data_IF_516911318020
#
_entry.id   IF_516911318020
#
_cell.length_a   1.000
_cell.length_b   1.000
_cell.length_c   1.000
_cell.angle_alpha   90.00
_cell.angle_beta   90.00
_cell.angle_gamma   90.00
#
_symmetry.space_group_name_H-M   'P 1'
#
loop_
_entity.id
_entity.type
_entity.pdbx_description
1 polymer ?
#
# COMPACT_ATOMS: atom_id res chain seq x y z
N UNK A 1 -21.64 -48.16 -14.87
CA UNK A 1 -20.53 -47.26 -14.67
C UNK A 1 -20.33 -46.00 -15.83
N UNK A 2 -19.85 -45.30 -15.44
CA UNK A 2 -19.66 -43.92 -16.15
C UNK A 2 -19.14 -43.03 -14.85
N UNK A 3 -18.13 -43.18 -13.95
CA UNK A 3 -17.33 -42.31 -13.45
C UNK A 3 -17.11 -40.48 -14.15
N UNK A 4 -18.08 -39.97 -14.41
CA UNK A 4 -17.30 -38.57 -14.64
C UNK A 4 -16.19 -37.71 -13.91
N UNK A 5 -15.47 -38.42 -14.62
CA UNK A 5 -14.03 -37.47 -13.73
C UNK A 5 -14.27 -35.74 -13.62
N UNK A 6 -15.11 -35.31 -13.04
CA UNK A 6 -14.66 -33.93 -13.10
C UNK A 6 -12.95 -33.62 -12.86
N UNK A 7 -12.08 -32.94 -14.24
CA UNK A 7 -11.13 -32.86 -13.83
C UNK A 7 -11.58 -31.20 -13.29
N UNK A 8 -10.97 -31.09 -11.94
CA UNK A 8 -10.68 -29.98 -11.21
C UNK A 8 -9.75 -29.44 -12.15
N UNK A 9 -9.63 -28.57 -13.16
CA UNK A 9 -8.42 -27.85 -14.22
C UNK A 9 -8.35 -26.75 -12.84
N UNK A 10 -6.86 -27.32 -12.59
CA UNK A 10 -6.02 -26.05 -11.38
C UNK A 10 -6.49 -24.52 -11.44
N UNK A 11 -6.98 -24.61 -10.38
CA UNK A 11 -5.74 -23.49 -9.30
C UNK A 11 -4.78 -23.41 -10.22
N UNK A 12 -4.87 -22.27 -11.28
CA UNK A 12 -4.10 -21.05 -11.53
C UNK A 12 -4.43 -20.53 -10.16
N UNK A 13 -4.31 -20.75 -9.50
CA UNK A 13 -3.95 -19.94 -7.74
C UNK A 13 -2.72 -18.92 -8.47
N UNK A 14 -3.45 -18.10 -9.35
CA UNK A 14 -2.16 -17.15 -9.45
C UNK A 14 -2.56 -15.99 -8.33
N UNK A 15 -1.91 -16.17 -7.13
CA UNK A 15 -1.15 -15.04 -6.33
C UNK A 15 0.34 -15.00 -6.90
N UNK A 16 0.40 -15.13 -8.04
CA UNK A 16 1.87 -14.45 -8.56
C UNK A 16 2.11 -13.01 -8.47
N UNK A 17 1.36 -12.10 -7.47
CA UNK A 17 1.19 -10.94 -7.46
C UNK A 17 2.55 -10.94 -6.71
N UNK A 18 3.85 -10.61 -7.83
CA UNK A 18 5.23 -10.93 -7.30
C UNK A 18 5.30 -10.21 -5.87
N UNK A 19 5.84 -11.00 -5.15
CA UNK A 19 6.42 -10.84 -3.81
C UNK A 19 7.59 -9.51 -3.41
N UNK A 20 8.08 -9.76 -4.63
CA UNK A 20 9.19 -8.49 -4.99
C UNK A 20 8.88 -7.89 -6.23
N UNK A 21 9.10 -6.48 -5.99
CA UNK A 21 8.43 -5.74 -6.78
C UNK A 21 9.12 -4.47 -7.18
N UNK A 22 9.81 -4.60 -8.27
CA UNK A 22 10.87 -3.27 -9.09
C UNK A 22 10.23 -2.34 -9.57
N UNK A 23 8.92 -2.31 -9.35
CA UNK A 23 8.27 -0.79 -9.81
C UNK A 23 7.84 0.02 -9.36
N UNK A 24 7.62 1.21 -9.54
CA UNK A 24 7.45 2.52 -9.05
C UNK A 24 6.03 2.76 -8.02
N UNK A 25 4.79 1.71 -8.46
CA UNK A 25 4.03 1.85 -7.79
C UNK A 25 4.34 0.95 -6.64
N UNK A 26 5.28 0.02 -6.42
CA UNK A 26 5.07 -0.88 -5.61
C UNK A 26 4.74 -0.48 -4.15
N UNK A 27 5.72 0.80 -3.82
CA UNK A 27 5.40 1.54 -2.50
C UNK A 27 4.40 1.89 -2.34
N UNK A 28 3.13 2.25 -3.37
CA UNK A 28 2.09 3.15 -2.95
C UNK A 28 0.84 1.69 -2.93
N UNK A 29 1.53 0.48 -3.39
CA UNK A 29 0.59 -0.44 -3.01
C UNK A 29 1.16 -0.94 -1.53
N UNK A 30 2.19 -0.62 -0.90
CA UNK A 30 2.72 -0.54 0.39
C UNK A 30 2.02 0.03 1.45
N UNK A 31 1.72 1.42 0.83
CA UNK A 31 1.00 2.26 1.68
C UNK A 31 -0.50 2.19 1.66
N UNK A 32 -1.32 1.23 0.91
CA UNK A 32 -2.47 0.44 0.69
C UNK A 32 -2.70 0.06 1.17
N UNK A 33 -2.00 -1.07 1.62
CA UNK A 33 -2.26 -2.53 2.55
C UNK A 33 -2.06 -2.18 3.78
N UNK A 34 -1.11 -1.20 4.27
CA UNK A 34 -1.21 -0.25 5.56
C UNK A 34 -1.66 0.37 6.14
N UNK A 35 -2.23 1.66 5.12
CA UNK A 35 -3.41 2.26 5.22
C UNK A 35 -4.97 1.50 5.58
N UNK A 36 -5.49 0.38 4.99
CA UNK A 36 -6.60 -0.52 5.04
C UNK A 36 -5.95 -1.16 6.79
N UNK A 37 -4.93 -1.76 6.98
CA UNK A 37 -4.63 -1.98 8.28
C UNK A 37 -4.99 -1.17 9.61
N UNK A 38 -4.28 0.21 9.16
CA UNK A 38 -4.74 1.27 10.18
C UNK A 38 -6.43 1.42 10.09
N UNK A 39 -7.20 1.49 9.04
CA UNK A 39 -9.06 1.70 9.50
C UNK A 39 -9.66 0.51 9.95
N UNK A 40 -8.81 -0.91 9.82
CA UNK A 40 -9.06 -1.72 10.76
C UNK A 40 -9.16 -1.95 11.57
N UNK A 41 -7.62 -1.45 12.32
CA UNK A 41 -7.44 -1.53 13.60
C UNK A 41 -7.96 -0.70 14.51
N UNK A 42 -8.01 0.55 13.72
CA UNK A 42 -8.60 1.87 14.48
C UNK A 42 -9.39 2.63 14.23
N UNK A 43 -9.91 1.76 13.65
CA UNK A 43 -11.53 2.41 12.46
C UNK A 43 -11.46 4.06 12.48
N UNK A 44 -12.83 4.64 11.68
CA UNK A 44 -12.78 5.77 10.82
C UNK A 44 -12.31 6.70 11.55
N UNK A 45 -12.77 6.94 12.56
CA UNK A 45 -12.49 8.49 13.80
C UNK A 45 -11.29 8.99 13.85
N UNK A 46 -10.65 7.66 14.72
CA UNK A 46 -9.24 7.77 15.04
C UNK A 46 -8.44 7.92 13.51
N UNK A 47 -8.63 7.99 12.45
CA UNK A 47 -7.70 7.66 11.59
C UNK A 47 -8.05 8.93 10.60
N UNK A 48 -9.25 9.76 10.92
CA UNK A 48 -10.04 10.91 10.28
C UNK A 48 -8.72 11.95 11.40
N UNK A 49 -9.24 11.58 12.87
CA UNK A 49 -8.47 12.64 13.54
C UNK A 49 -6.84 12.43 13.28
N UNK A 50 -6.49 11.58 12.92
CA UNK A 50 -4.51 11.20 12.51
C UNK A 50 -4.30 12.31 11.59
N UNK A 51 -5.26 12.04 10.14
CA UNK A 51 -4.90 12.83 8.85
C UNK A 51 -5.21 13.95 9.56
N UNK A 52 -6.69 14.36 10.43
CA UNK A 52 -6.72 16.34 10.42
C UNK A 52 -5.73 16.64 11.36
N UNK A 53 -4.89 16.20 12.43
CA UNK A 53 -3.80 16.89 13.25
C UNK A 53 -2.33 16.26 12.67
N UNK A 54 -2.50 15.98 11.11
CA UNK A 54 -1.15 15.54 10.25
C UNK A 54 -0.33 14.73 11.02
N UNK A 55 -0.48 13.44 11.82
CA UNK A 55 -0.33 12.87 12.91
C UNK A 55 0.24 11.62 11.45
N UNK A 56 1.43 11.32 11.83
CA UNK A 56 1.99 9.94 10.92
C UNK A 56 3.04 8.72 11.59
N UNK A 57 2.44 7.61 11.40
CA UNK A 57 3.05 6.34 11.51
C UNK A 57 3.86 5.75 11.04
N UNK A 58 5.50 5.13 11.11
CA UNK A 58 5.52 4.38 9.81
C UNK A 58 6.25 3.12 11.05
N UNK A 59 6.37 1.94 10.29
CA UNK A 59 7.05 0.35 11.15
C UNK A 59 8.03 0.04 10.49
N UNK A 60 9.02 -0.56 10.60
CA UNK A 60 9.93 -1.60 10.86
C UNK A 60 9.60 -2.71 11.21
N UNK A 61 8.68 -3.70 10.01
CA UNK A 61 8.02 -4.72 10.18
C UNK A 61 9.38 -5.84 9.21
N UNK A 62 9.89 -7.34 10.10
CA UNK A 62 9.88 -8.48 9.84
C UNK A 62 9.30 -9.25 8.94
N UNK A 63 9.48 -9.83 7.86
CA UNK A 63 8.55 -10.29 7.19
C UNK A 63 9.49 -11.78 6.70
N UNK A 64 8.84 -13.02 6.66
CA UNK A 64 9.12 -14.01 5.55
C UNK A 64 9.27 -13.79 4.48
N UNK A 65 9.85 -15.52 3.77
CA UNK A 65 10.27 -15.06 2.58
C UNK A 65 9.02 -15.22 1.60
N UNK A 66 8.11 -14.76 1.97
CA UNK A 66 6.78 -14.34 1.37
C UNK A 66 6.19 -12.91 1.52
N UNK A 67 6.77 -12.14 2.34
CA UNK A 67 6.40 -10.94 2.48
C UNK A 67 5.11 -10.89 3.34
N UNK A 68 4.93 -12.08 4.57
CA UNK A 68 3.90 -11.74 5.62
C UNK A 68 5.01 -11.31 6.59
N UNK A 69 4.42 -10.64 7.16
CA UNK A 69 4.67 -10.01 8.92
C UNK A 69 5.13 -11.24 9.86
N UNK A 70 5.94 -11.11 10.27
CA UNK A 70 6.32 -12.02 11.64
C UNK A 70 6.40 -11.10 12.70
N UNK A 71 6.70 -10.38 12.49
CA UNK A 71 7.01 -9.08 13.80
C UNK A 71 7.31 -7.87 13.61
N UNK A 72 6.68 -6.69 14.53
CA UNK A 72 7.48 -5.53 14.36
C UNK A 72 8.54 -5.41 15.57
N UNK A 73 9.39 -4.78 13.99
CA UNK A 73 10.53 -4.24 15.22
C UNK A 73 10.40 -3.12 15.74
N UNK A 74 10.24 -2.31 15.00
CA UNK A 74 10.21 -0.33 15.59
C UNK A 74 9.44 0.35 15.46
N UNK A 75 8.49 1.42 15.88
CA UNK A 75 7.83 2.22 15.23
C UNK A 75 8.40 3.35 15.40
N UNK A 76 7.90 4.41 14.44
CA UNK A 76 8.25 5.94 14.57
C UNK A 76 6.86 6.48 14.22
N UNK A 77 6.97 7.78 14.18
CA UNK A 77 5.98 8.97 14.05
C UNK A 77 6.12 10.05 14.28
N UNK A 78 5.90 10.77 13.58
CA UNK A 78 4.76 12.41 14.01
C UNK A 78 3.75 12.82 15.03
N UNK A 79 3.87 11.82 16.01
CA UNK A 79 2.47 12.20 17.16
C UNK A 79 3.07 12.06 18.64
N UNK A 80 2.50 12.31 19.55
CA UNK A 80 3.22 12.22 21.41
C UNK A 80 3.43 10.48 21.42
N UNK A 81 4.75 10.80 22.09
CA UNK A 81 5.24 8.87 22.62
C UNK A 81 4.31 8.03 22.98
N UNK A 82 3.32 8.50 23.96
CA UNK A 82 2.54 7.68 24.56
C UNK A 82 1.83 7.26 23.66
N UNK A 83 0.71 7.72 22.99
CA UNK A 83 0.08 7.59 21.54
C UNK A 83 1.21 7.13 20.70
N UNK A 84 2.01 7.16 20.12
CA UNK A 84 2.63 6.52 19.60
C UNK A 84 2.97 4.94 19.88
N UNK A 85 3.71 4.78 21.34
CA UNK A 85 3.95 4.08 21.88
C UNK A 85 2.74 2.54 22.14
N UNK A 86 1.31 2.80 22.38
CA UNK A 86 0.06 2.18 22.45
C UNK A 86 -0.59 1.67 21.13
N UNK A 87 -0.36 2.53 20.26
CA UNK A 87 -1.06 2.33 18.45
C UNK A 87 0.11 1.64 18.04
N UNK A 88 1.76 1.67 18.42
CA UNK A 88 2.34 -0.08 18.09
C UNK A 88 2.07 -0.91 18.70
N UNK A 89 1.72 -1.25 20.20
CA UNK A 89 1.70 -2.32 20.29
C UNK A 89 0.17 -3.03 19.98
N UNK A 90 -0.80 -2.12 19.39
CA UNK A 90 -2.04 -2.61 19.30
C UNK A 90 -1.58 -3.11 17.72
N UNK A 91 -0.77 -2.45 17.15
CA UNK A 91 -0.37 -2.94 15.40
C UNK A 91 0.77 -4.43 15.73
N UNK A 92 1.15 -4.39 16.97
CA UNK A 92 1.56 -5.29 17.20
C UNK A 92 0.91 -7.14 17.12
N UNK A 93 -0.03 -7.23 18.25
CA UNK A 93 -1.04 -7.39 18.78
C UNK A 93 -1.57 -8.09 17.62
N UNK A 94 -2.25 -7.51 16.63
CA UNK A 94 -2.88 -7.52 15.24
C UNK A 94 -2.23 -8.09 14.48
N UNK A 95 -0.44 -7.91 13.84
CA UNK A 95 0.15 -8.90 12.87
C UNK A 95 -0.09 -10.14 13.72
N UNK A 96 0.41 -10.38 15.05
CA UNK A 96 0.30 -11.68 15.62
C UNK A 96 -0.87 -12.17 14.98
N UNK A 97 -1.81 -12.19 15.05
CA UNK A 97 -3.26 -13.10 15.00
C UNK A 97 -3.61 -12.98 13.47
N UNK A 98 -2.86 -11.95 12.37
CA UNK A 98 -3.32 -11.83 11.13
C UNK A 98 -2.26 -11.88 9.86
N UNK A 99 -2.35 -12.85 8.63
CA UNK A 99 -1.29 -13.07 7.86
C UNK A 99 -1.35 -11.35 7.28
N UNK A 100 -0.77 -10.66 7.23
CA UNK A 100 -1.28 -9.40 6.78
C UNK A 100 0.49 -9.85 5.09
N UNK A 101 0.52 -9.73 4.46
CA UNK A 101 1.54 -9.55 3.15
C UNK A 101 1.88 -7.97 2.57
N UNK A 102 2.91 -7.85 3.02
CA UNK A 102 3.13 -6.59 1.67
C UNK A 102 4.17 -6.66 0.88
N UNK A 103 4.53 -6.37 -0.14
CA UNK A 103 5.22 -6.20 -1.52
C UNK A 103 6.54 -5.81 -1.04
N UNK A 104 7.44 -6.17 -1.51
CA UNK A 104 8.79 -6.29 -1.44
C UNK A 104 9.33 -4.76 -2.51
N UNK A 105 9.33 -3.54 -2.22
CA UNK A 105 10.05 -3.08 -3.04
C UNK A 105 11.04 -2.64 -2.80
N UNK A 106 11.88 -3.64 -4.34
CA UNK A 106 13.03 -3.01 -4.98
C UNK A 106 12.99 -1.64 -5.78
N UNK A 107 14.22 -0.91 -5.68
CA UNK A 107 14.53 0.25 -6.86
C UNK A 107 14.68 -0.27 -8.07
N UNK A 108 14.13 0.05 -9.66
CA UNK A 108 14.40 0.17 -10.59
C UNK A 108 15.56 1.04 -11.12
N UNK A 109 16.55 0.28 -11.31
CA UNK A 109 17.90 0.93 -11.58
C UNK A 109 18.06 1.33 -13.49
N UNK A 110 18.80 1.77 -13.46
CA UNK A 110 18.95 2.65 -15.42
C UNK A 110 20.19 2.17 -15.35
N UNK A 111 20.67 0.99 -15.22
CA UNK A 111 22.22 -0.13 -15.24
C UNK A 111 22.07 -0.80 -16.34
N UNK A 112 21.56 -0.70 -17.67
CA UNK A 112 20.96 -1.48 -18.93
C UNK A 112 20.71 -2.86 -18.85
N UNK A 113 20.19 -3.43 -17.43
CA UNK A 113 19.26 -4.82 -17.64
C UNK A 113 17.78 -4.62 -17.54
N UNK A 114 17.43 -5.72 -18.19
CA UNK A 114 16.29 -5.48 -18.14
C UNK A 114 15.27 -5.93 -17.16
N UNK A 115 13.77 -5.28 -17.60
CA UNK A 115 12.94 -5.24 -16.05
C UNK A 115 12.79 -6.69 -15.68
N UNK A 116 13.11 -7.98 -16.52
CA UNK A 116 12.74 -9.18 -15.98
C UNK A 116 14.07 -9.82 -15.11
N UNK A 117 15.29 -9.00 -15.42
CA UNK A 117 16.69 -9.42 -14.88
C UNK A 117 17.06 -9.05 -13.84
N UNK A 118 16.56 -7.14 -13.69
CA UNK A 118 16.47 -6.75 -12.08
C UNK A 118 15.19 -7.17 -11.11
N UNK A 119 13.86 -7.69 -11.58
CA UNK A 119 12.72 -8.58 -10.66
C UNK A 119 13.69 -9.84 -10.69
N UNK A 120 14.62 -10.29 -11.24
CA UNK A 120 15.60 -11.95 -10.91
C UNK A 120 16.02 -11.33 -9.96
N UNK A 121 16.94 -10.58 -10.10
CA UNK A 121 18.25 -10.16 -9.00
C UNK A 121 17.65 -9.84 -7.88
N UNK A 122 16.23 -9.20 -7.78
CA UNK A 122 15.33 -8.55 -6.52
C UNK A 122 14.97 -9.30 -6.07
N UNK A 123 14.59 -10.70 -6.62
CA UNK A 123 13.86 -12.04 -6.12
C UNK A 123 15.33 -12.90 -4.83
N UNK A 124 16.51 -13.08 -6.25
CA UNK A 124 17.54 -14.00 -5.70
C UNK A 124 17.99 -13.06 -4.54
N UNK A 125 18.19 -11.68 -3.99
CA UNK A 125 18.86 -10.89 -3.43
C UNK A 125 17.96 -10.86 -1.99
N UNK A 126 16.97 -11.06 -2.31
CA UNK A 126 15.54 -10.79 -1.28
C UNK A 126 15.52 -12.44 -0.49
N UNK A 127 15.00 -13.10 -0.87
CA UNK A 127 15.41 -14.53 -0.95
C UNK A 127 16.72 -15.11 0.19
N UNK A 128 17.97 -14.77 -0.59
CA UNK A 128 19.19 -15.08 0.26
C UNK A 128 19.50 -14.21 1.19
N UNK A 129 19.13 -12.96 1.59
CA UNK A 129 19.22 -11.99 2.27
C UNK A 129 18.33 -12.71 3.98
N UNK A 130 19.34 -12.54 4.78
CA UNK A 130 18.88 -12.81 6.18
C UNK A 130 18.27 -12.55 7.26
N UNK A 131 18.23 -11.13 6.63
CA UNK A 131 17.42 -9.87 7.54
C UNK A 131 16.34 -9.67 6.33
N UNK A 132 15.59 -10.21 6.87
CA UNK A 132 13.91 -9.33 5.89
C UNK A 132 13.21 -9.08 6.01
N UNK A 133 13.42 -7.46 5.92
CA UNK A 133 12.62 -6.84 6.42
C UNK A 133 11.75 -5.61 5.44
N UNK A 134 11.01 -5.22 5.68
CA UNK A 134 10.12 -4.18 4.97
C UNK A 134 9.69 -2.66 5.90
N UNK A 135 9.97 -1.65 5.02
CA UNK A 135 9.23 -0.31 5.56
C UNK A 135 8.19 0.27 5.42
N UNK A 136 6.96 0.19 6.53
CA UNK A 136 5.36 0.87 6.31
C UNK A 136 5.14 2.15 6.39
N UNK A 137 4.48 2.95 6.19
CA UNK A 137 4.52 4.27 6.48
C UNK A 137 2.69 4.51 6.00
N UNK A 138 1.91 5.35 7.16
CA UNK A 138 0.74 5.88 7.34
C UNK A 138 0.63 7.67 7.59
N UNK A 139 -0.25 8.09 6.65
CA UNK A 139 -0.53 7.98 5.31
C UNK A 139 0.75 8.08 4.17
N UNK A 140 1.81 8.41 4.47
CA UNK A 140 2.38 7.76 3.19
C UNK A 140 2.25 8.71 2.22
N UNK A 141 2.25 8.41 1.23
CA UNK A 141 2.29 9.12 -0.50
C UNK A 141 0.50 9.55 -0.67
N UNK A 142 -0.18 8.62 0.20
CA UNK A 142 -1.51 8.13 -0.06
C UNK A 142 -2.14 9.96 -0.42
N UNK A 143 -1.48 10.59 0.65
CA UNK A 143 -2.12 11.98 0.41
C UNK A 143 -1.40 12.91 -0.21
N UNK A 144 -0.41 12.92 -0.88
CA UNK A 144 0.41 13.76 -1.64
C UNK A 144 -0.26 14.85 -2.43
N UNK A 145 -1.06 13.82 -3.38
CA UNK A 145 -1.67 14.87 -4.18
C UNK A 145 -3.07 15.39 -4.10
N UNK A 146 -3.41 15.29 -2.76
CA UNK A 146 -4.66 15.76 -2.23
C UNK A 146 -4.58 17.00 -2.79
N UNK A 147 -3.85 17.86 -2.40
CA UNK A 147 -4.47 19.58 -2.41
C UNK A 147 -4.37 19.68 -4.35
N UNK A 148 -3.48 19.08 -4.68
CA UNK A 148 -3.25 19.32 -6.62
C UNK A 148 -4.72 19.00 -6.96
N UNK A 149 -5.25 18.04 -6.58
CA UNK A 149 -6.98 17.64 -7.14
C UNK A 149 -7.44 18.49 -6.46
N UNK A 150 -7.43 18.82 -5.11
CA UNK A 150 -8.68 20.06 -4.84
C UNK A 150 -8.29 20.98 -5.27
N UNK A 151 -7.26 21.43 -6.26
CA UNK A 151 -7.02 22.41 -7.03
C UNK A 151 -7.77 21.92 -7.73
N UNK A 152 -7.93 20.91 -8.89
CA UNK A 152 -8.36 21.09 -9.88
C UNK A 152 -9.89 20.16 -9.57
N UNK A 153 -10.84 20.48 -8.83
CA UNK A 153 -12.10 20.65 -8.40
C UNK A 153 -12.40 19.08 -7.75
N UNK A 154 -11.70 18.91 -7.16
CA UNK A 154 -12.26 17.48 -5.82
C UNK A 154 -12.66 18.21 -4.75
N UNK A 155 -14.23 17.86 -4.64
CA UNK A 155 -14.65 18.63 -3.21
C UNK A 155 -14.78 17.65 -1.76
N UNK A 156 -14.31 16.05 -1.65
CA UNK A 156 -14.11 15.77 -0.75
C UNK A 156 -13.26 15.63 0.18
N UNK A 157 -13.11 15.21 2.06
CA UNK A 157 -12.32 15.73 2.50
C UNK A 157 -10.48 15.16 2.41
N UNK A 158 -9.96 15.15 3.44
CA UNK A 158 -8.66 14.84 3.19
C UNK A 158 -8.83 13.05 2.98
N UNK A 159 -9.74 12.46 4.56
CA UNK A 159 -10.05 11.62 4.83
C UNK A 159 -11.20 10.95 3.81
N UNK A 160 -11.95 11.59 3.16
CA UNK A 160 -12.35 10.66 1.47
C UNK A 160 -11.76 10.54 0.83
N UNK A 161 -10.54 11.53 0.93
CA UNK A 161 -9.51 11.31 -0.47
C UNK A 161 -8.71 9.73 -0.40
N UNK A 162 -8.25 9.88 1.20
CA UNK A 162 -7.30 8.54 1.35
C UNK A 162 -8.09 7.46 1.40
N UNK A 163 -9.73 7.55 1.47
CA UNK A 163 -10.62 6.40 1.13
C UNK A 163 -10.85 6.06 -0.44
N UNK A 164 -10.39 6.98 -1.09
CA UNK A 164 -10.95 6.61 -2.46
C UNK A 164 -9.42 5.67 -3.13
N UNK A 165 -8.10 6.71 -2.42
CA UNK A 165 -6.83 5.76 -2.68
C UNK A 165 -6.61 4.54 -1.99
N UNK A 166 -7.45 4.50 -0.88
CA UNK A 166 -7.11 3.29 -0.67
C UNK A 166 -7.90 1.41 -1.35
N UNK A 167 -8.93 2.00 -1.52
CA UNK A 167 -10.43 1.50 -2.26
C UNK A 167 -9.73 1.40 -4.28
N UNK A 168 -8.74 2.56 -4.38
CA UNK A 168 -8.46 2.30 -5.60
C UNK A 168 -9.55 2.88 -6.64
N UNK A 169 -10.30 3.69 -6.26
CA UNK A 169 -11.28 4.26 -7.13
C UNK A 169 -10.99 6.03 -7.23
N UNK A 170 -11.40 6.36 -8.60
CA UNK A 170 -11.13 7.36 -9.34
C UNK A 170 -11.43 8.45 -8.45
N UNK A 171 -10.58 9.32 -8.37
CA UNK A 171 -11.07 10.67 -7.97
C UNK A 171 -11.99 11.24 -8.90
N UNK A 172 -12.68 11.85 -8.59
CA UNK A 172 -14.44 12.42 -8.53
C UNK A 172 -14.21 14.28 -9.34
N UNK A 173 -13.16 14.11 -10.10
CA UNK A 173 -12.95 15.56 -10.72
C UNK A 173 -13.38 15.59 -12.06
N UNK A 174 -14.59 15.98 -12.51
CA UNK A 174 -15.44 16.42 -13.57
C UNK A 174 -14.22 17.87 -14.18
N UNK A 175 -14.21 17.34 -14.94
CA UNK A 175 -12.87 17.72 -16.66
C UNK A 175 -14.20 18.73 -17.40
N UNK A 176 -13.51 19.80 -17.01
CA UNK A 176 -13.93 20.83 -17.22
C UNK A 176 -14.22 20.34 -19.81
N UNK A 177 -15.29 20.83 -19.48
CA UNK A 177 -15.98 19.97 -21.36
C UNK A 177 -15.48 21.49 -21.80
N UNK A 178 -14.67 21.62 -22.42
CA UNK A 178 -13.79 23.23 -23.25
C UNK A 178 -15.77 22.80 -24.23
N UNK A 179 -16.58 23.86 -23.52
CA UNK A 179 -17.17 24.31 -24.81
C UNK A 179 -16.38 24.80 -26.01
N UNK A 180 -16.40 23.71 -27.47
CA UNK A 180 -14.84 24.20 -28.28
C UNK A 180 -16.19 25.90 -28.65
N UNK A 181 -15.05 26.60 -29.30
CA UNK A 181 -15.98 27.87 -30.21
C UNK A 181 -16.32 27.47 -31.24
N UNK A 182 -17.85 27.37 -31.50
CA UNK A 182 -18.37 27.93 -32.28
C UNK A 182 -18.01 29.01 -33.08
N UNK A 183 -16.91 28.57 -34.35
CA UNK A 183 -16.76 29.42 -35.20
C UNK A 183 -18.34 29.97 -35.89
N UNK A 184 -18.48 31.42 -35.69
CA UNK A 184 -19.79 31.72 -36.24
C UNK A 184 -18.86 32.04 -37.56
N UNK A 185 -19.32 31.57 -38.61
CA UNK A 185 -18.53 31.65 -40.55
C UNK A 185 -20.76 31.78 -40.53
#
# INVERSE_FOLDING_TARGET
MRTKIIVFLLWASLPCFGQVAVELDCIFRSYRVFGRVMLEVFGSDKIQNMIDSEQSIGLWLNVDSLGYVISVQKGRGKMPKPQLGLMVDILRAYFKRHAVQFPICYAFEDNGLTYEEQLKNALDDFLESKNKFTMVYFPGELLTSYEFDKFRGYKGSKFDYLLLKLYEQEIPIKRKISKGKTKDD
#
